data_IF_915633258774
#
_entry.id   IF_915633258774
#
_cell.length_a   1.000
_cell.length_b   1.000
_cell.length_c   1.000
_cell.angle_alpha   90.00
_cell.angle_beta   90.00
_cell.angle_gamma   90.00
#
_symmetry.space_group_name_H-M   'P 1'
#
loop_
_entity.id
_entity.type
_entity.pdbx_description
1 polymer ?
#
# COMPACT_ATOMS: atom_id res chain seq x y z
N UNK A 1 -7.27 -0.03 -64.94
CA UNK A 1 -8.14 -0.48 -63.07
C UNK A 1 -7.10 -1.21 -62.36
N UNK A 2 -6.69 -0.33 -61.58
CA UNK A 2 -6.06 -1.01 -60.59
C UNK A 2 -5.74 -0.08 -58.82
N UNK A 3 -6.79 0.35 -58.74
CA UNK A 3 -6.98 0.97 -57.70
C UNK A 3 -8.16 0.39 -56.52
N UNK A 4 -8.90 -0.65 -56.60
CA UNK A 4 -9.14 -1.65 -55.44
C UNK A 4 -8.62 -1.81 -54.78
N UNK A 5 -7.12 -2.42 -54.88
CA UNK A 5 -6.83 -3.61 -54.13
C UNK A 5 -5.61 -2.65 -52.94
N UNK A 6 -5.28 -1.13 -53.71
CA UNK A 6 -4.67 -0.91 -52.82
C UNK A 6 -5.03 0.17 -51.55
N UNK A 7 -6.14 0.47 -51.77
CA UNK A 7 -7.49 0.91 -50.99
C UNK A 7 -7.64 -0.02 -49.88
N UNK A 8 -7.95 -0.97 -50.16
CA UNK A 8 -7.87 -2.33 -49.52
C UNK A 8 -6.86 -2.83 -48.68
N UNK A 9 -5.38 -2.54 -49.04
CA UNK A 9 -4.49 -2.88 -47.87
C UNK A 9 -4.36 -1.52 -47.38
N UNK A 10 -4.40 -0.65 -47.48
CA UNK A 10 -4.39 0.88 -46.66
C UNK A 10 -5.88 0.43 -45.68
N UNK A 11 -6.47 0.38 -45.93
CA UNK A 11 -7.93 0.05 -44.92
C UNK A 11 -7.40 -0.96 -43.95
N UNK A 12 -6.78 -2.47 -44.04
CA UNK A 12 -6.59 -3.34 -43.54
C UNK A 12 -5.30 -2.76 -42.89
N UNK A 13 -4.09 -2.04 -43.28
CA UNK A 13 -2.70 -1.42 -42.41
C UNK A 13 -3.25 -0.87 -41.30
N UNK A 14 -4.54 0.25 -41.67
CA UNK A 14 -5.40 1.46 -40.77
C UNK A 14 -5.73 0.65 -39.45
N UNK A 15 -6.55 -0.67 -40.34
CA UNK A 15 -7.74 -1.13 -39.09
C UNK A 15 -6.61 -2.34 -37.83
N UNK A 16 -5.24 -2.81 -38.61
CA UNK A 16 -4.54 -3.01 -37.84
C UNK A 16 -3.72 -2.22 -36.51
N UNK A 17 -3.65 -1.13 -37.23
CA UNK A 17 -2.73 0.07 -36.46
C UNK A 17 -4.06 0.29 -35.36
N UNK A 18 -5.60 0.55 -35.88
CA UNK A 18 -6.26 0.34 -34.75
C UNK A 18 -6.58 -0.30 -33.60
N UNK A 19 -6.18 -1.65 -34.14
CA UNK A 19 -6.57 -2.50 -32.99
C UNK A 19 -5.63 -3.19 -32.14
N UNK A 20 -3.93 -2.51 -32.63
CA UNK A 20 -3.16 -2.82 -31.63
C UNK A 20 -2.85 -1.55 -30.76
N UNK A 21 -3.87 -0.40 -30.61
CA UNK A 21 -3.85 0.38 -29.17
C UNK A 21 -4.68 -0.03 -28.17
N UNK A 22 -5.12 -1.32 -28.17
CA UNK A 22 -5.31 -1.22 -26.80
C UNK A 22 -4.36 -1.46 -25.59
N UNK A 23 -3.72 0.03 -25.30
CA UNK A 23 -3.00 -0.34 -23.96
C UNK A 23 -4.08 -0.62 -23.25
N UNK A 24 -2.98 -1.92 -22.74
CA UNK A 24 -3.54 -2.43 -21.23
C UNK A 24 -3.23 -1.42 -20.23
N UNK A 25 -4.79 -1.54 -19.95
CA UNK A 25 -5.07 -0.21 -18.57
C UNK A 25 -4.39 -1.02 -17.41
N UNK A 26 -3.87 -0.22 -16.66
CA UNK A 26 -2.92 -0.80 -15.51
C UNK A 26 -4.34 0.04 -14.51
N UNK A 27 -3.95 -0.36 -13.58
CA UNK A 27 -4.80 0.25 -11.86
C UNK A 27 -3.65 0.59 -10.84
N UNK A 28 -4.07 1.91 -10.50
CA UNK A 28 -3.42 2.04 -9.38
C UNK A 28 -5.05 2.34 -8.21
N UNK A 29 -4.75 2.54 -6.52
CA UNK A 29 -5.44 3.16 -5.74
C UNK A 29 -4.65 4.02 -4.95
N UNK A 30 -5.51 5.16 -4.41
CA UNK A 30 -5.00 5.84 -3.70
C UNK A 30 -5.53 5.26 -2.41
N UNK A 31 -5.09 4.82 -0.81
CA UNK A 31 -5.39 4.44 -0.05
C UNK A 31 -6.14 5.53 0.80
N UNK A 32 -7.26 5.09 1.28
CA UNK A 32 -7.48 6.35 2.76
C UNK A 32 -7.28 5.14 4.06
N UNK A 33 -6.57 5.43 4.82
CA UNK A 33 -6.49 4.49 6.00
C UNK A 33 -7.44 5.69 7.13
N UNK A 34 -7.79 4.82 7.96
CA UNK A 34 -8.77 5.22 9.03
C UNK A 34 -7.88 5.63 10.00
N UNK A 35 -7.82 6.64 10.71
CA UNK A 35 -7.54 6.74 12.19
C UNK A 35 -7.25 5.67 13.24
N UNK A 36 -6.60 5.76 14.03
CA UNK A 36 -6.85 4.09 15.13
C UNK A 36 -6.30 4.45 16.65
N UNK A 37 -6.57 3.72 17.24
CA UNK A 37 -5.93 3.57 19.02
C UNK A 37 -6.07 4.91 19.72
N UNK A 38 -5.35 4.98 20.52
CA UNK A 38 -5.33 6.55 21.14
C UNK A 38 -4.13 7.46 20.08
N UNK A 39 -3.47 7.25 19.27
CA UNK A 39 -2.98 8.43 18.61
C UNK A 39 -3.83 8.66 17.50
N UNK A 40 -4.53 7.60 17.26
CA UNK A 40 -6.16 7.96 16.21
C UNK A 40 -6.31 8.95 16.40
N UNK A 41 -7.22 9.31 18.32
CA UNK A 41 -7.43 10.35 19.01
C UNK A 41 -7.03 11.75 18.92
N UNK A 42 -5.56 11.81 18.78
CA UNK A 42 -5.00 12.92 18.67
C UNK A 42 -4.81 13.84 17.48
N UNK A 43 -4.77 12.52 16.34
CA UNK A 43 -4.57 12.91 15.23
C UNK A 43 -5.82 12.09 14.62
N UNK A 44 -7.00 12.71 13.92
CA UNK A 44 -7.64 11.99 13.61
C UNK A 44 -7.93 12.00 12.02
N UNK A 45 -6.70 12.52 11.57
CA UNK A 45 -6.41 12.72 9.81
C UNK A 45 -6.76 11.18 8.97
N UNK A 46 -5.80 10.74 9.73
CA UNK A 46 -5.52 9.12 9.45
C UNK A 46 -4.00 8.56 8.41
N UNK A 47 -4.46 7.86 7.79
CA UNK A 47 -3.10 7.78 6.94
C UNK A 47 -2.94 8.04 5.82
N UNK A 48 -2.26 7.99 4.24
CA UNK A 48 -2.57 7.67 3.20
C UNK A 48 -1.60 7.15 2.55
N UNK A 49 -1.74 5.51 1.66
CA UNK A 49 -0.87 4.63 1.11
C UNK A 49 -1.00 5.22 -0.29
N UNK A 50 -0.48 4.77 -1.64
CA UNK A 50 -0.73 4.05 -3.06
C UNK A 50 -0.26 2.73 -3.27
N UNK A 51 -1.54 2.30 -3.85
CA UNK A 51 -1.71 0.76 -4.53
C UNK A 51 -0.81 1.21 -5.67
N UNK A 52 -0.48 0.28 -6.71
CA UNK A 52 -0.05 -0.20 -7.83
C UNK A 52 -0.30 -1.71 -8.50
N UNK A 53 -1.46 -1.78 -9.66
CA UNK A 53 -1.41 -2.84 -9.74
C UNK A 53 -0.27 -3.48 -9.95
N UNK A 54 0.56 -2.82 -11.28
CA UNK A 54 1.82 -2.99 -12.07
C UNK A 54 2.91 -2.72 -11.97
N UNK A 55 2.97 -2.37 -10.15
CA UNK A 55 4.39 -2.00 -9.82
C UNK A 55 4.52 -3.10 -8.72
N UNK A 56 5.77 -3.95 -8.74
CA UNK A 56 6.32 -4.83 -7.41
C UNK A 56 7.41 -4.24 -6.42
N UNK A 57 7.37 -4.86 -5.76
CA UNK A 57 8.85 -4.15 -5.21
C UNK A 57 9.85 -5.26 -5.60
N UNK A 58 11.12 -4.39 -5.86
CA UNK A 58 12.33 -5.35 -6.26
C UNK A 58 13.25 -5.45 -4.77
N UNK A 59 12.97 -4.55 -3.63
CA UNK A 59 13.63 -5.39 -2.29
C UNK A 59 12.08 -3.55 -1.44
N UNK A 60 12.06 -3.56 -0.20
CA UNK A 60 11.70 -2.67 0.12
C UNK A 60 11.92 -1.75 -0.25
N UNK A 61 12.93 -1.23 -0.93
CA UNK A 61 13.37 0.48 -1.18
C UNK A 61 13.40 0.18 -2.42
N UNK A 62 13.00 -0.36 -3.39
CA UNK A 62 13.15 -0.30 -5.05
C UNK A 62 12.08 -1.27 -5.84
N UNK A 63 11.78 -0.37 -6.77
CA UNK A 63 10.34 -0.67 -7.21
C UNK A 63 11.05 -1.39 -8.59
N UNK A 64 10.35 -2.29 -9.36
CA UNK A 64 9.86 -3.05 -10.57
C UNK A 64 8.63 -3.30 -11.17
N UNK A 65 8.54 -3.32 -12.42
CA UNK A 65 7.37 -3.94 -12.78
C UNK A 65 7.65 -5.31 -12.26
N UNK A 66 5.94 -5.54 -12.03
CA UNK A 66 5.04 -6.92 -11.60
C UNK A 66 5.11 -7.98 -12.93
N UNK A 67 5.59 -9.08 -12.50
CA UNK A 67 5.78 -10.45 -13.30
C UNK A 67 4.04 -11.03 -13.05
N UNK A 68 3.54 -11.43 -14.35
CA UNK A 68 2.67 -12.09 -14.66
C UNK A 68 2.15 -12.86 -12.89
N UNK A 69 0.87 -12.99 -12.96
CA UNK A 69 0.76 -13.40 -11.00
C UNK A 69 0.38 -12.40 -9.70
N UNK A 70 1.40 -11.53 -10.24
CA UNK A 70 1.69 -10.89 -9.25
C UNK A 70 0.23 -9.39 -8.56
N UNK A 71 0.42 -9.40 -7.26
CA UNK A 71 -1.28 -8.47 -7.41
C UNK A 71 -0.15 -6.86 -7.11
N UNK A 72 0.48 -6.73 -7.57
CA UNK A 72 1.10 -5.33 -7.10
C UNK A 72 1.73 -5.14 -5.68
N UNK A 73 2.28 -3.47 -5.94
CA UNK A 73 2.63 -3.51 -4.35
C UNK A 73 2.12 -1.81 -3.90
N UNK A 74 1.99 -1.58 -2.57
CA UNK A 74 1.66 -0.22 -1.94
C UNK A 74 3.23 0.15 -1.44
N UNK A 75 3.00 1.43 -2.31
CA UNK A 75 3.83 2.68 -1.92
C UNK A 75 3.47 3.63 -0.45
N UNK A 76 3.92 3.78 0.14
CA UNK A 76 3.61 4.49 1.53
C UNK A 76 4.79 5.29 2.67
N UNK A 77 4.77 6.19 2.99
CA UNK A 77 5.41 7.61 3.85
C UNK A 77 5.01 7.08 5.46
N UNK A 78 6.28 6.29 6.47
CA UNK A 78 5.97 6.55 7.62
C UNK A 78 7.31 7.32 8.29
N UNK A 79 6.56 7.30 9.95
CA UNK A 79 8.26 8.28 10.55
C UNK A 79 8.33 6.61 11.11
N UNK A 80 9.88 7.25 11.35
CA UNK A 80 10.55 6.53 12.32
C UNK A 80 11.12 4.58 11.26
N UNK A 81 11.13 4.79 9.51
CA UNK A 81 11.49 3.91 8.97
C UNK A 81 12.59 4.54 8.41
N UNK A 82 13.66 4.02 9.45
CA UNK A 82 15.32 4.32 8.56
C UNK A 82 15.78 5.37 7.86
N UNK A 83 14.75 7.04 8.09
CA UNK A 83 15.04 7.34 7.04
C UNK A 83 14.84 7.97 5.68
N UNK A 84 13.77 6.54 5.15
CA UNK A 84 13.87 6.82 3.62
C UNK A 84 12.32 7.33 3.74
N UNK A 85 12.56 8.01 2.64
CA UNK A 85 10.79 8.94 1.94
C UNK A 85 10.09 7.99 1.77
N UNK A 86 10.32 6.57 1.33
CA UNK A 86 9.45 6.13 1.01
C UNK A 86 9.51 4.23 1.15
N UNK A 87 8.69 3.63 1.34
CA UNK A 87 8.82 2.27 1.45
C UNK A 87 7.68 1.51 0.85
N UNK A 88 8.13 0.10 -0.42
CA UNK A 88 6.82 -0.39 -1.03
C UNK A 88 7.31 -2.00 -0.29
N UNK A 89 5.44 -2.02 -0.19
CA UNK A 89 5.43 -3.94 0.68
C UNK A 89 4.26 -4.39 -0.55
N UNK A 90 4.72 -5.66 -1.13
CA UNK A 90 3.56 -6.21 -1.56
C UNK A 90 2.04 -6.33 -1.31
N UNK A 91 1.26 -5.85 -1.67
CA UNK A 91 -0.05 -5.53 -1.50
C UNK A 91 -0.73 -6.21 0.10
N UNK A 92 -0.13 -8.22 -0.35
CA UNK A 92 -1.03 -8.92 0.32
C UNK A 92 -0.38 -9.08 1.71
N UNK A 93 1.18 -8.81 2.17
CA UNK A 93 1.69 -8.44 3.59
C UNK A 93 1.44 -7.00 3.66
N UNK A 94 1.31 -6.02 3.49
CA UNK A 94 0.89 -4.47 3.04
C UNK A 94 -0.75 -4.79 4.36
N UNK A 95 -1.82 -5.60 3.60
CA UNK A 95 -2.80 -5.52 4.29
C UNK A 95 -3.03 -6.47 5.75
N UNK A 96 -1.97 -7.65 5.28
CA UNK A 96 -2.27 -8.96 6.03
C UNK A 96 -0.90 -9.56 7.13
N UNK A 97 -0.03 -8.89 6.76
CA UNK A 97 1.07 -9.57 7.44
C UNK A 97 1.62 -10.87 6.84
N UNK A 98 0.95 -11.74 5.62
CA UNK A 98 1.49 -12.82 5.39
C UNK A 98 1.78 -12.89 3.93
N UNK A 99 1.96 -13.84 3.48
CA UNK A 99 3.05 -13.88 2.08
C UNK A 99 1.50 -14.40 1.37
N UNK A 100 0.74 -14.93 1.14
CA UNK A 100 -0.09 -15.35 0.40
C UNK A 100 -1.89 -15.17 0.84
N UNK A 101 -2.81 -15.08 0.48
CA UNK A 101 -3.89 -14.94 0.49
C UNK A 101 -4.68 -16.03 1.24
N UNK A 102 -4.44 -17.31 1.13
CA UNK A 102 -4.76 -18.47 1.85
C UNK A 102 -4.48 -18.69 3.18
N UNK A 103 -3.51 -17.92 4.13
CA UNK A 103 -2.79 -17.32 5.39
C UNK A 103 -3.37 -16.36 6.22
N UNK A 104 -4.59 -15.38 5.04
CA UNK A 104 -4.92 -14.34 5.42
C UNK A 104 -6.55 -15.15 6.73
N UNK A 105 -6.26 -14.55 8.14
CA UNK A 105 -6.95 -14.84 9.26
C UNK A 105 -8.40 -14.00 9.39
N UNK A 106 -9.40 -14.82 9.41
CA UNK A 106 -10.59 -14.32 9.49
C UNK A 106 -10.91 -13.24 11.00
N UNK A 107 -10.09 -14.03 11.88
CA UNK A 107 -10.01 -13.24 13.05
C UNK A 107 -8.73 -13.04 13.42
N UNK A 108 -8.01 -11.77 14.62
CA UNK A 108 -6.98 -11.85 15.17
C UNK A 108 -7.19 -11.40 16.24
N UNK A 109 -5.96 -12.24 17.28
CA UNK A 109 -6.05 -11.80 18.67
C UNK A 109 -4.71 -10.68 18.66
N UNK A 110 -4.17 -9.90 19.85
CA UNK A 110 -2.92 -9.19 19.89
C UNK A 110 -1.58 -10.01 19.68
N UNK A 111 -1.49 -11.72 20.01
CA UNK A 111 -0.35 -12.60 19.83
C UNK A 111 -0.40 -12.74 18.54
N UNK A 112 -1.52 -13.00 17.74
CA UNK A 112 -1.24 -13.34 16.47
C UNK A 112 -1.05 -11.97 15.40
N UNK A 113 -1.61 -11.31 15.91
CA UNK A 113 -0.95 -9.70 14.74
C UNK A 113 0.81 -9.98 15.37
N UNK A 114 1.31 -10.02 16.34
CA UNK A 114 2.52 -9.72 16.82
C UNK A 114 3.30 -11.27 15.86
N UNK A 115 3.06 -12.34 16.21
CA UNK A 115 3.34 -13.42 15.41
C UNK A 115 3.53 -12.97 13.97
N UNK A 116 2.63 -12.94 13.21
CA UNK A 116 2.65 -12.55 11.76
C UNK A 116 3.20 -11.36 11.03
N UNK A 117 3.41 -10.14 11.88
CA UNK A 117 3.86 -9.26 11.59
C UNK A 117 5.37 -9.61 12.35
N UNK A 118 6.16 -10.15 13.09
CA UNK A 118 7.37 -10.82 13.18
C UNK A 118 8.22 -12.10 12.31
N UNK A 119 7.35 -12.25 12.00
CA UNK A 119 7.52 -13.94 10.84
C UNK A 119 7.79 -12.87 9.93
N UNK A 120 6.93 -12.39 8.72
CA UNK A 120 7.03 -11.06 7.78
C UNK A 120 8.09 -10.55 7.64
N UNK A 121 8.63 -9.71 9.49
CA UNK A 121 9.87 -8.89 9.45
C UNK A 121 11.05 -9.42 9.18
N UNK A 122 10.77 -10.90 9.75
CA UNK A 122 12.36 -11.71 9.85
C UNK A 122 12.55 -12.10 8.71
N UNK A 123 11.73 -12.53 7.64
CA UNK A 123 11.75 -12.58 6.17
C UNK A 123 12.40 -11.98 5.31
N UNK A 124 11.74 -10.30 5.49
CA UNK A 124 11.55 -9.55 4.44
C UNK A 124 12.17 -7.75 4.58
N UNK A 125 11.81 -7.44 6.21
CA UNK A 125 12.50 -6.05 6.56
C UNK A 125 13.20 -5.80 7.73
N UNK A 126 14.66 -6.97 8.03
CA UNK A 126 14.98 -6.50 8.84
C UNK A 126 16.41 -6.14 7.99
N UNK A 127 16.62 -4.88 8.95
CA UNK A 127 17.62 -3.93 8.54
C UNK A 127 16.81 -2.52 7.94
N UNK A 128 15.82 -2.29 7.60
CA UNK A 128 15.12 -1.50 7.29
C UNK A 128 14.59 -0.46 7.85
N UNK A 129 14.69 -0.61 9.16
CA UNK A 129 14.59 0.71 10.41
C UNK A 129 15.59 0.13 11.87
N UNK A 130 15.18 0.80 12.66
CA UNK A 130 15.98 0.62 14.15
C UNK A 130 15.23 -0.37 14.59
N UNK A 131 15.63 -1.74 14.77
CA UNK A 131 14.81 -3.04 14.90
C UNK A 131 15.09 -3.28 16.80
N UNK A 132 14.35 -3.25 17.34
CA UNK A 132 13.97 -3.27 18.64
C UNK A 132 13.29 -4.02 19.40
N UNK A 133 13.97 -5.43 19.91
CA UNK A 133 13.49 -6.39 20.43
C UNK A 133 13.04 -6.64 22.08
N UNK A 134 12.09 -6.84 21.78
CA UNK A 134 11.37 -6.28 23.68
C UNK A 134 10.65 -7.73 23.45
N UNK A 135 11.48 -8.65 24.70
CA UNK A 135 10.66 -9.95 25.16
C UNK A 135 11.04 -10.66 23.14
N UNK A 136 9.94 -11.99 23.33
CA UNK A 136 9.59 -12.06 21.87
C UNK A 136 9.65 -11.67 20.39
N UNK A 137 8.73 -9.80 21.08
CA UNK A 137 8.82 -9.41 19.65
C UNK A 137 9.48 -8.37 18.99
N UNK A 138 9.27 -8.24 17.85
CA UNK A 138 10.35 -7.09 17.17
C UNK A 138 9.15 -5.66 17.48
N UNK A 139 10.09 -4.73 17.51
CA UNK A 139 9.11 -3.40 17.55
C UNK A 139 10.09 -2.29 16.78
N UNK A 140 9.50 -1.23 15.99
CA UNK A 140 9.65 -0.73 15.16
C UNK A 140 8.61 0.35 14.24
N UNK A 141 9.25 1.47 13.09
CA UNK A 141 8.04 2.07 12.27
C UNK A 141 7.49 0.96 11.59
N UNK A 142 8.37 -0.26 11.40
CA UNK A 142 7.67 -0.87 10.27
C UNK A 142 6.81 -1.70 10.85
N UNK A 143 6.36 -1.83 11.85
CA UNK A 143 5.05 -2.49 11.98
C UNK A 143 3.74 -1.76 11.63
N UNK A 144 3.74 -0.51 11.08
CA UNK A 144 2.73 -0.01 10.37
C UNK A 144 2.40 -0.28 8.88
N UNK A 145 3.79 -1.13 8.25
CA UNK A 145 3.79 -1.34 7.05
C UNK A 145 3.03 -2.50 6.63
N UNK A 146 2.81 -3.41 7.86
CA UNK A 146 2.08 -4.73 7.49
C UNK A 146 1.14 -4.85 8.18
N UNK A 147 0.27 -5.75 7.67
CA UNK A 147 -1.08 -6.07 8.74
C UNK A 147 -1.70 -4.82 9.11
N UNK A 148 -1.77 -4.23 8.23
CA UNK A 148 -2.72 -2.27 8.34
C UNK A 148 -3.98 -2.94 8.59
N UNK A 149 -4.92 -3.99 8.54
CA UNK A 149 -6.21 -4.35 8.33
C UNK A 149 -6.16 -4.66 9.45
N UNK A 150 -5.46 -5.34 10.39
CA UNK A 150 -5.14 -5.89 11.74
C UNK A 150 -6.09 -4.67 12.48
N UNK A 151 -5.65 -3.04 12.58
CA UNK A 151 -6.17 -2.08 13.25
C UNK A 151 -6.43 -1.09 12.32
N UNK A 152 -7.04 -0.66 11.28
CA UNK A 152 -7.87 0.15 10.57
C UNK A 152 -8.86 -0.42 9.64
N UNK A 153 -9.42 0.02 9.36
CA UNK A 153 -10.14 -0.04 8.33
C UNK A 153 -9.77 0.74 6.91
N UNK A 154 -10.01 0.91 5.66
CA UNK A 154 -9.32 1.71 4.79
C UNK A 154 -10.46 1.49 3.49
N UNK A 155 -10.05 2.91 2.35
CA UNK A 155 -10.97 2.81 1.54
C UNK A 155 -9.97 2.96 0.29
N UNK A 156 -10.10 2.46 -0.45
CA UNK A 156 -9.42 2.54 -1.86
C UNK A 156 -10.21 2.92 -2.86
N UNK A 157 -9.58 4.32 -3.53
CA UNK A 157 -10.13 5.29 -4.38
C UNK A 157 -9.34 4.51 -6.06
N UNK A 158 -9.63 4.06 -6.37
CA UNK A 158 -8.80 3.32 -7.65
C UNK A 158 -9.28 3.44 -8.69
N UNK A 159 -8.14 3.87 -9.40
CA UNK A 159 -7.95 4.62 -11.21
C UNK A 159 -7.27 4.41 -12.11
N UNK A 160 -7.50 4.35 -13.26
CA UNK A 160 -6.85 3.76 -14.61
C UNK A 160 -5.37 4.65 -14.93
N UNK A 161 -4.56 3.96 -15.08
CA UNK A 161 -3.01 4.42 -15.58
C UNK A 161 -2.67 3.65 -16.78
N UNK A 162 -1.35 4.54 -17.12
CA UNK A 162 -0.78 4.02 -18.11
C UNK A 162 0.62 3.18 -18.10
N UNK A 163 0.69 2.22 -18.93
CA UNK A 163 2.14 1.61 -18.65
C UNK A 163 3.72 2.97 -18.70
N UNK A 164 3.18 4.12 -19.37
CA UNK A 164 4.69 4.75 -19.47
C UNK A 164 4.74 5.80 -17.93
N UNK A 165 2.81 5.85 -17.81
CA UNK A 165 3.16 6.44 -16.05
C UNK A 165 3.72 5.82 -15.22
N UNK A 166 3.77 4.64 -14.89
CA UNK A 166 4.16 3.44 -13.92
C UNK A 166 5.68 3.28 -14.30
N UNK A 167 5.99 3.35 -15.78
CA UNK A 167 7.60 3.33 -16.29
C UNK A 167 8.21 4.30 -15.80
N UNK A 168 7.32 5.63 -15.23
CA UNK A 168 8.14 7.03 -15.32
C UNK A 168 8.43 7.06 -13.70
N UNK A 169 7.08 6.35 -12.83
CA UNK A 169 7.72 6.48 -11.65
C UNK A 169 8.64 5.43 -11.35
N UNK A 170 8.43 4.53 -11.77
CA UNK A 170 9.74 3.62 -11.57
C UNK A 170 10.93 3.94 -11.48
N UNK A 171 11.74 4.39 -12.49
CA UNK A 171 12.23 5.36 -12.79
C UNK A 171 12.77 6.49 -11.95
N UNK A 172 11.71 7.48 -11.47
CA UNK A 172 11.71 8.57 -10.74
C UNK A 172 12.28 7.95 -9.22
N UNK A 173 11.58 7.05 -9.28
CA UNK A 173 11.66 6.68 -7.83
C UNK A 173 12.28 5.61 -7.37
N UNK A 174 13.14 5.03 -8.32
CA UNK A 174 14.96 4.63 -8.28
C UNK A 174 15.85 5.28 -8.17
N UNK A 175 15.51 6.31 -9.18
CA UNK A 175 16.41 7.49 -9.14
C UNK A 175 17.20 7.98 -8.13
N UNK A 176 16.15 8.70 -7.36
CA UNK A 176 16.17 9.32 -6.05
C UNK A 176 16.32 8.99 -4.91
N UNK A 177 17.21 9.56 -3.73
CA UNK A 177 18.39 8.55 -2.67
C UNK A 177 17.13 8.27 -2.06
N UNK A 178 15.89 8.35 -2.17
CA UNK A 178 14.95 7.94 -1.27
C UNK A 178 15.53 7.95 0.42
N UNK A 179 15.71 9.35 0.79
CA UNK A 179 15.99 9.57 2.25
C UNK A 179 15.26 10.85 2.01
N UNK A 180 14.59 10.97 3.30
CA UNK A 180 13.48 12.65 3.50
C UNK A 180 13.38 12.53 5.11
N UNK A 181 13.47 13.48 5.97
CA UNK A 181 12.46 13.31 7.36
C UNK A 181 11.24 13.41 7.30
N UNK A 182 10.82 13.22 8.01
CA UNK A 182 9.41 12.95 7.99
C UNK A 182 8.85 14.59 8.90
N UNK A 183 8.34 15.22 8.99
CA UNK A 183 7.21 15.88 9.26
C UNK A 183 5.75 16.15 9.08
N UNK A 184 5.13 16.11 10.14
CA UNK A 184 3.26 16.38 10.51
C UNK A 184 3.39 16.87 9.53
N UNK A 185 3.76 18.48 9.45
CA UNK A 185 3.06 19.67 8.51
C UNK A 185 3.46 19.93 7.15
N UNK A 186 4.90 19.07 6.96
CA UNK A 186 5.26 19.55 5.40
C UNK A 186 5.70 18.70 4.60
N UNK A 187 6.01 17.38 5.62
CA UNK A 187 6.47 16.52 4.45
C UNK A 187 5.43 14.97 5.41
N UNK A 188 4.74 14.69 5.05
CA UNK A 188 4.16 13.68 5.91
C UNK A 188 3.53 12.94 4.73
N UNK A 189 2.55 11.47 5.26
CA UNK A 189 2.26 10.47 4.13
C UNK A 189 1.40 11.26 2.74
N UNK A 190 0.62 12.22 3.44
CA UNK A 190 -0.38 12.77 2.46
C UNK A 190 1.34 13.82 1.53
N UNK A 191 1.66 14.68 1.79
CA UNK A 191 2.47 15.15 1.32
C UNK A 191 3.24 14.38 -0.19
N UNK A 192 4.14 12.95 0.66
CA UNK A 192 4.27 11.86 -0.46
C UNK A 192 2.95 11.89 -1.55
N UNK A 193 2.02 11.26 -1.23
CA UNK A 193 1.10 10.87 -2.26
C UNK A 193 0.46 12.14 -2.61
N UNK A 194 0.69 13.28 -2.48
CA UNK A 194 0.40 14.00 -3.09
C UNK A 194 1.87 14.39 -4.63
N UNK A 195 2.76 14.72 -3.79
CA UNK A 195 3.81 14.23 -4.90
C UNK A 195 4.05 12.94 -5.94
N UNK A 196 3.56 11.49 -5.65
CA UNK A 196 3.35 10.92 -6.83
C UNK A 196 2.04 11.26 -7.46
N UNK A 197 1.21 11.48 -6.76
CA UNK A 197 -0.25 12.12 -7.65
C UNK A 197 0.02 12.85 -8.75
N UNK A 198 1.06 13.80 -8.74
CA UNK A 198 1.44 14.76 -9.59
C UNK A 198 2.75 14.44 -10.48
N UNK A 199 3.11 12.86 -10.18
CA UNK A 199 3.61 12.47 -11.34
C UNK A 199 2.56 11.76 -12.77
N UNK A 200 1.11 11.39 -12.06
CA UNK A 200 0.04 10.99 -12.78
C UNK A 200 -0.25 12.28 -13.62
N UNK A 201 -0.81 13.08 -12.45
CA UNK A 201 -1.60 14.33 -12.80
C UNK A 201 -0.79 15.36 -12.87
N UNK A 202 0.09 16.04 -13.69
CA UNK A 202 0.76 16.95 -13.18
C UNK A 202 0.43 18.04 -12.85
N UNK A 203 0.51 18.51 -11.77
CA UNK A 203 0.01 20.05 -11.24
C UNK A 203 -1.24 20.05 -10.62
N UNK A 204 -2.22 18.80 -10.77
CA UNK A 204 -3.45 18.73 -10.14
C UNK A 204 -3.35 19.03 -8.88
N UNK A 205 -2.71 18.39 -8.03
CA UNK A 205 -2.72 18.23 -6.65
C UNK A 205 -1.75 19.26 -5.89
N UNK A 206 -2.72 20.58 -5.76
CA UNK A 206 -1.65 21.60 -5.20
C UNK A 206 -1.90 21.58 -3.71
N UNK A 207 -1.41 21.75 -3.04
CA UNK A 207 -1.54 22.08 -1.17
C UNK A 207 -2.33 23.60 -1.11
N UNK A 208 -3.58 22.86 -0.35
CA UNK A 208 -4.74 23.76 -0.25
C UNK A 208 -4.46 24.46 1.61
N UNK A 209 -4.38 25.58 1.56
CA UNK A 209 -4.46 26.34 2.61
C UNK A 209 -5.92 25.57 3.90
N UNK A 210 -6.84 25.87 2.69
CA UNK A 210 -8.26 25.22 3.38
C UNK A 210 -8.78 23.62 3.21
N UNK A 211 -9.45 22.71 3.92
CA UNK A 211 -9.49 23.29 5.27
C UNK A 211 -8.58 22.85 6.54
N UNK A 212 -7.35 22.21 6.41
CA UNK A 212 -6.31 21.73 6.83
C UNK A 212 -5.33 22.77 6.94
N UNK A 213 -5.54 24.19 7.50
CA UNK A 213 -4.61 24.93 7.79
C UNK A 213 -3.13 25.27 7.24
N UNK A 214 -3.50 24.41 6.15
CA UNK A 214 -2.08 24.08 4.98
C UNK A 214 -1.20 23.13 5.35
N UNK A 215 -1.90 22.28 5.89
CA UNK A 215 -1.24 21.07 5.82
C UNK A 215 -1.56 20.00 4.27
N UNK A 216 -1.11 19.31 4.10
CA UNK A 216 -1.86 18.05 3.53
C UNK A 216 -2.13 17.01 4.12
N UNK A 217 -3.86 16.60 3.92
CA UNK A 217 -3.99 15.95 4.70
C UNK A 217 -4.42 14.65 4.19
N UNK A 218 -4.59 13.36 4.27
CA UNK A 218 -5.19 11.90 3.60
C UNK A 218 -6.50 12.40 3.06
N UNK A 219 -7.62 13.18 4.14
CA UNK A 219 -8.76 13.16 3.51
C UNK A 219 -8.57 14.35 2.20
N UNK A 220 -7.89 15.45 2.46
CA UNK A 220 -8.14 16.46 1.11
C UNK A 220 -7.10 15.66 -0.03
N UNK A 221 -6.47 15.40 -0.12
CA UNK A 221 -5.74 14.58 -1.13
C UNK A 221 -6.75 13.78 -1.82
N UNK A 222 -7.31 13.08 -0.89
CA UNK A 222 -8.35 11.82 -1.72
C UNK A 222 -9.66 12.98 -2.25
N UNK A 223 -9.87 13.86 -1.54
CA UNK A 223 -10.48 15.18 -2.26
C UNK A 223 -10.44 15.39 -3.69
N UNK A 224 -9.38 15.76 -3.57
CA UNK A 224 -8.45 16.46 -4.85
C UNK A 224 -8.60 15.46 -6.08
N UNK A 225 -8.27 13.96 -5.60
CA UNK A 225 -8.81 13.12 -6.63
C UNK A 225 -10.33 12.69 -7.04
N UNK A 226 -10.96 12.37 -5.87
CA UNK A 226 -12.40 12.47 -6.48
C UNK A 226 -12.67 13.65 -7.40
N UNK A 227 -12.70 15.12 -6.54
CA UNK A 227 -13.42 15.79 -7.66
C UNK A 227 -12.31 16.08 -8.90
N UNK A 228 -10.89 15.96 -9.23
CA UNK A 228 -10.01 15.63 -10.34
C UNK A 228 -11.42 14.23 -11.63
N UNK A 229 -11.71 13.46 -10.61
CA UNK A 229 -11.90 12.03 -11.56
C UNK A 229 -13.56 12.70 -11.98
N UNK A 230 -14.32 13.17 -11.39
CA UNK A 230 -15.55 13.96 -11.56
C UNK A 230 -15.62 15.11 -13.32
N UNK A 231 -14.48 15.14 -13.44
CA UNK A 231 -14.24 16.12 -14.50
C UNK A 231 -13.69 15.21 -15.74
N UNK A 232 -13.00 14.08 -15.12
CA UNK A 232 -11.95 13.26 -16.03
C UNK A 232 -12.95 11.28 -15.91
N UNK A 233 -13.66 10.92 -16.47
CA UNK A 233 -14.37 10.36 -16.50
C UNK A 233 -13.96 8.86 -16.98
N UNK A 234 -12.77 9.11 -17.84
CA UNK A 234 -11.88 8.26 -18.00
C UNK A 234 -10.72 7.77 -17.16
N UNK A 235 -10.89 8.37 -16.38
CA UNK A 235 -9.84 7.61 -15.19
C UNK A 235 -10.75 6.38 -14.30
N UNK A 236 -12.13 6.28 -14.68
CA UNK A 236 -12.92 5.24 -14.07
C UNK A 236 -12.95 5.08 -12.65
N UNK A 237 -13.02 5.83 -11.87
CA UNK A 237 -12.04 6.15 -10.75
C UNK A 237 -14.06 5.40 -9.86
N UNK A 238 -13.49 4.35 -9.27
CA UNK A 238 -14.12 3.37 -8.46
C UNK A 238 -14.00 3.58 -6.40
N UNK A 239 -14.75 3.47 -5.97
CA UNK A 239 -14.43 3.23 -4.15
C UNK A 239 -14.62 1.92 -3.80
N UNK A 240 -13.40 1.69 -3.34
CA UNK A 240 -13.55 -0.02 -2.73
C UNK A 240 -13.68 0.26 -0.97
N UNK A 241 -14.39 -0.75 0.09
CA UNK A 241 -14.12 -0.76 1.09
C UNK A 241 -12.88 -2.05 1.98
N UNK A 242 -11.83 -1.76 2.50
CA UNK A 242 -11.21 -3.02 2.39
C UNK A 242 -11.57 -3.09 3.84
N UNK A 243 -12.03 -4.08 4.30
CA UNK A 243 -12.35 -3.60 6.04
C UNK A 243 -11.58 -4.37 6.58
N UNK A 244 -11.60 -4.05 7.92
CA UNK A 244 -10.99 -3.93 9.75
C UNK A 244 -10.96 -5.66 9.64
N UNK A 245 -10.10 -6.33 9.83
CA UNK A 245 -9.86 -7.75 10.47
C UNK A 245 -10.37 -7.79 11.85
N UNK A 246 -11.72 -8.12 12.55
CA UNK A 246 -12.02 -8.19 13.97
C UNK A 246 -11.04 -8.96 14.59
N UNK A 247 -11.08 -8.37 15.84
CA UNK A 247 -10.78 -9.01 17.25
C UNK A 247 -9.33 -8.49 17.43
N UNK A 248 -8.13 -7.75 17.24
CA UNK A 248 -7.15 -6.85 18.22
C UNK A 248 -7.62 -5.61 18.48
N UNK A 249 -8.49 -4.82 17.65
CA UNK A 249 -8.63 -3.61 17.75
C UNK A 249 -10.15 -3.49 17.58
N UNK A 250 -10.92 -1.98 18.46
CA UNK A 250 -11.87 -1.60 18.29
C UNK A 250 -12.09 -1.12 16.83
N UNK A 251 -13.20 -1.02 16.56
CA UNK A 251 -13.27 -0.66 15.16
C UNK A 251 -12.88 1.00 14.51
N UNK A 252 -11.89 1.02 13.98
CA UNK A 252 -11.32 2.62 13.54
C UNK A 252 -12.43 3.32 13.50
N UNK A 253 -11.69 4.63 13.16
CA UNK A 253 -12.72 5.97 13.33
C UNK A 253 -12.48 6.55 11.95
N UNK A 254 -13.32 7.37 11.51
CA UNK A 254 -13.95 8.16 9.75
C UNK A 254 -12.67 9.17 10.25
N UNK A 255 -12.13 9.04 8.75
CA UNK A 255 -10.93 10.43 8.40
C UNK A 255 -12.07 11.61 8.62
N UNK A 256 -11.38 12.55 9.12
CA UNK A 256 -11.19 13.76 9.63
C UNK A 256 -10.21 14.98 9.04
N UNK A 257 -11.07 16.13 8.51
CA UNK A 257 -9.97 17.10 8.01
C UNK A 257 -9.38 18.13 9.70
N UNK A 258 -8.81 18.89 9.50
CA UNK A 258 -7.58 19.37 10.80
C UNK A 258 -8.93 20.37 11.16
N UNK A 259 -9.56 21.17 10.62
CA UNK A 259 -11.17 22.20 11.10
C UNK A 259 -12.23 21.28 11.59
N UNK A 260 -12.53 20.06 10.23
CA UNK A 260 -13.32 19.29 10.82
C UNK A 260 -12.96 18.36 12.42
N UNK A 261 -11.94 17.97 13.11
CA UNK A 261 -11.46 17.62 13.96
C UNK A 261 -11.33 18.57 15.24
N UNK A 262 -11.05 19.70 15.10
CA UNK A 262 -11.08 20.77 15.98
C UNK A 262 -12.74 20.92 16.56
N UNK A 263 -13.34 21.52 15.47
CA UNK A 263 -15.40 21.50 16.21
C UNK A 263 -15.84 20.22 16.65
N UNK A 264 -15.72 18.97 15.81
CA UNK A 264 -16.63 17.66 16.35
C UNK A 264 -15.72 17.27 17.64
N UNK A 265 -14.18 17.50 17.87
CA UNK A 265 -13.74 16.87 19.01
C UNK A 265 -13.97 17.98 20.65
N UNK A 266 -14.32 18.91 20.44
CA UNK A 266 -14.83 20.00 21.45
C UNK A 266 -13.61 20.76 21.46
N UNK A 267 -12.69 21.03 20.96
CA UNK A 267 -11.41 22.14 20.66
C UNK A 267 -12.10 23.24 20.23
N UNK A 268 -13.28 23.62 19.76
CA UNK A 268 -13.32 24.32 19.32
C UNK A 268 -13.95 25.49 20.73
N UNK A 269 -14.34 25.06 21.81
CA UNK A 269 -14.98 25.46 22.87
C UNK A 269 -13.83 26.08 23.80
N UNK A 270 -12.70 25.88 23.97
CA UNK A 270 -11.54 26.30 24.30
C UNK A 270 -11.28 27.71 23.55
N UNK A 271 -10.90 27.49 22.13
CA UNK A 271 -10.41 28.42 21.30
C UNK A 271 -11.24 29.50 21.42
N UNK A 272 -12.80 29.06 21.35
CA UNK A 272 -13.31 30.31 21.35
C UNK A 272 -13.64 31.13 22.53
N UNK A 273 -13.40 30.62 23.55
CA UNK A 273 -12.94 31.82 24.89
C UNK A 273 -11.94 32.33 25.23
N UNK A 274 -10.76 31.79 24.50
CA UNK A 274 -9.32 32.35 24.21
C UNK A 274 -9.92 33.72 22.90
N UNK A 275 -9.94 33.28 21.80
CA UNK A 275 -10.43 33.68 20.38
C UNK A 275 -11.84 33.40 19.79
N UNK A 276 -12.80 34.60 20.37
CA UNK A 276 -13.72 34.22 19.07
C UNK A 276 -14.06 33.97 18.24
N UNK A 277 -13.17 35.10 17.32
CA UNK A 277 -13.04 35.39 15.93
C UNK A 277 -12.41 33.76 15.55
N UNK A 278 -11.24 33.18 15.57
CA UNK A 278 -10.61 32.15 15.43
C UNK A 278 -11.10 30.93 15.16
N UNK A 279 -12.55 30.89 16.49
CA UNK A 279 -13.26 30.02 16.19
C UNK A 279 -14.46 30.25 15.54
N UNK A 280 -14.97 31.33 14.86
CA UNK A 280 -15.47 31.66 13.77
C UNK A 280 -15.04 31.30 12.97
N UNK A 281 -14.01 31.68 12.41
CA UNK A 281 -12.90 31.44 11.37
C UNK A 281 -12.84 30.44 11.07
N UNK A 282 -12.74 28.87 12.15
CA UNK A 282 -12.65 27.41 11.96
C UNK A 282 -14.03 27.08 11.54
N UNK A 283 -15.14 27.60 12.74
CA UNK A 283 -16.49 27.06 12.00
C UNK A 283 -17.06 27.43 10.69
N UNK A 284 -17.02 28.77 10.20
CA UNK A 284 -16.88 28.98 8.23
C UNK A 284 -16.10 27.83 7.86
N UNK A 285 -14.92 28.11 8.22
CA UNK A 285 -14.00 26.98 7.72
C UNK A 285 -14.19 25.04 7.16
N UNK A 286 -14.82 24.79 8.66
CA UNK A 286 -15.45 23.31 8.44
C UNK A 286 -16.50 23.57 7.79
N UNK A 287 -17.45 24.71 7.75
CA UNK A 287 -19.17 24.49 7.21
C UNK A 287 -18.96 24.61 5.63
N UNK A 288 -17.78 25.40 4.91
CA UNK A 288 -17.34 25.84 3.71
C UNK A 288 -16.64 24.71 2.77
N UNK A 289 -15.63 24.02 3.85
CA UNK A 289 -14.27 22.84 3.34
C UNK A 289 -14.24 21.87 3.50
N UNK A 290 -14.81 21.95 5.30
CA UNK A 290 -14.10 20.68 6.01
C UNK A 290 -15.76 19.38 5.88
N UNK A 291 -16.81 19.63 5.08
CA UNK A 291 -18.13 19.18 5.67
C UNK A 291 -18.58 18.64 3.95
N UNK A 292 -16.86 17.69 3.60
CA UNK A 292 -17.31 16.97 2.62
C UNK A 292 -17.63 14.89 2.87
N UNK A 293 -18.17 14.52 1.96
CA UNK A 293 -18.05 12.91 1.96
C UNK A 293 -17.54 12.68 0.83
N UNK A 294 -16.44 11.79 0.99
CA UNK A 294 -15.47 11.24 -0.15
C UNK A 294 -15.83 10.00 -0.58
N UNK A 295 -16.57 8.90 0.53
CA UNK A 295 -16.84 7.25 0.57
C UNK A 295 -18.47 7.50 0.01
N UNK A 296 -19.12 6.43 -0.92
CA UNK A 296 -20.28 6.32 -1.36
C UNK A 296 -21.07 5.55 0.41
N UNK A 297 -22.84 5.52 0.34
CA UNK A 297 -22.96 5.42 1.20
C UNK A 297 -22.82 3.77 0.91
N UNK A 298 -23.26 3.22 0.66
CA UNK A 298 -22.39 1.46 0.14
C UNK A 298 -21.34 1.26 -0.36
N UNK A 299 -19.97 1.14 -0.36
CA UNK A 299 -19.03 0.70 -0.99
C UNK A 299 -19.02 -0.46 -1.43
N UNK A 300 -18.63 -0.90 -2.34
CA UNK A 300 -18.47 -2.21 -2.80
C UNK A 300 -17.49 -2.69 -1.66
N UNK A 301 -17.41 -3.75 -0.98
CA UNK A 301 -16.55 -4.36 -0.23
C UNK A 301 -15.04 -5.29 -0.78
N UNK A 302 -13.81 -4.97 -0.63
CA UNK A 302 -13.25 -5.90 -1.48
C UNK A 302 -12.69 -6.91 -0.03
N UNK A 303 -12.98 -7.96 -0.22
CA UNK A 303 -12.50 -9.24 0.88
C UNK A 303 -11.14 -9.69 0.59
N UNK A 304 -10.61 -10.63 1.03
CA UNK A 304 -9.31 -11.23 0.98
C UNK A 304 -9.38 -12.01 -0.60
N UNK A 305 -10.94 -12.95 -0.73
CA UNK A 305 -10.67 -13.61 -1.85
C UNK A 305 -10.73 -12.83 -3.37
N UNK A 306 -11.81 -11.68 -3.30
CA UNK A 306 -11.74 -10.39 -4.25
C UNK A 306 -10.15 -10.16 -4.64
N UNK A 307 -9.28 -10.05 -3.72
CA UNK A 307 -8.01 -9.39 -4.08
C UNK A 307 -7.41 -10.29 -5.21
N UNK A 308 -7.69 -11.66 -5.28
CA UNK A 308 -6.79 -12.76 -6.59
C UNK A 308 -7.56 -12.27 -8.32
N UNK A 309 -8.34 -11.68 -7.86
CA UNK A 309 -8.95 -10.84 -9.30
C UNK A 309 -8.01 -9.43 -9.58
N UNK A 310 -6.86 -9.15 -8.89
CA UNK A 310 -6.11 -8.16 -8.62
C UNK A 310 -4.55 -8.06 -9.36
N UNK A 311 -4.57 -9.53 -9.79
CA UNK A 311 -3.45 -10.71 -10.40
C UNK A 311 -2.78 -9.89 -11.69
N UNK A 312 -1.86 -9.14 -11.69
CA UNK A 312 -1.55 -9.19 -13.26
C UNK A 312 -1.87 -10.13 -14.73
N UNK A 313 -3.32 -9.71 -14.99
CA UNK A 313 -3.64 -10.82 -16.27
C UNK A 313 -1.96 -11.01 -16.81
N UNK A 314 -1.36 -12.08 -17.12
CA UNK A 314 -0.71 -12.65 -18.21
C UNK A 314 -1.55 -12.44 -19.53
N UNK A 315 -0.96 -11.77 -20.57
CA UNK A 315 -2.15 -11.32 -21.55
C UNK A 315 -2.89 -13.45 -21.87
N UNK A 316 -3.54 -13.39 -22.02
CA UNK A 316 -4.15 -14.94 -22.92
C UNK A 316 -3.73 -14.90 -23.65
N UNK A 317 -2.75 -16.26 -24.05
CA UNK A 317 -2.41 -16.68 -25.02
C UNK A 317 -3.45 -17.23 -25.68
N UNK A 318 -3.72 -16.31 -26.76
CA UNK A 318 -4.63 -16.35 -27.63
C UNK A 318 -4.30 -17.47 -28.67
N UNK A 319 -3.43 -19.05 -28.14
CA UNK A 319 -3.60 -19.97 -29.43
C UNK A 319 -3.89 -21.69 -28.16
N UNK A 320 -5.15 -21.69 -28.23
CA UNK A 320 -5.99 -23.08 -28.29
C UNK A 320 -5.39 -24.28 -28.80
N UNK A 321 -4.07 -23.50 -29.84
CA UNK A 321 -3.75 -25.05 -30.75
C UNK A 321 -2.18 -25.55 -30.24
N UNK A 322 -1.71 -24.83 -29.46
CA UNK A 322 -0.36 -25.42 -28.51
C UNK A 322 0.05 -25.65 -27.32
N UNK A 323 -1.70 -25.85 -27.05
CA UNK A 323 -2.16 -26.82 -25.74
C UNK A 323 -2.00 -28.15 -25.86
N UNK A 324 -2.55 -28.43 -27.18
CA UNK A 324 -2.36 -29.76 -27.43
C UNK A 324 -0.92 -30.50 -27.58
N UNK A 325 -0.02 -29.73 -28.30
CA UNK A 325 1.17 -30.25 -28.76
C UNK A 325 2.05 -30.71 -27.60
N UNK A 326 2.16 -29.08 -26.43
CA UNK A 326 3.16 -29.69 -25.50
C UNK A 326 2.35 -30.68 -24.23
N UNK A 327 1.44 -31.25 -24.68
CA UNK A 327 1.13 -32.06 -23.55
C UNK A 327 1.59 -33.88 -24.02
N UNK A 328 1.42 -33.86 -25.60
CA UNK A 328 2.49 -34.69 -26.17
C UNK A 328 3.52 -34.92 -26.15
N UNK A 329 4.69 -33.94 -26.09
CA UNK A 329 5.96 -34.51 -25.90
C UNK A 329 6.43 -34.38 -24.61
N UNK A 330 5.86 -34.58 -23.37
CA UNK A 330 6.29 -35.15 -21.70
C UNK A 330 5.74 -36.28 -21.65
N UNK A 331 5.19 -37.02 -22.47
CA UNK A 331 4.87 -38.41 -22.38
C UNK A 331 5.54 -39.46 -23.15
N UNK A 332 7.35 -39.47 -23.73
CA UNK A 332 7.70 -39.45 -24.47
C UNK A 332 9.36 -39.85 -24.19
N UNK A 333 9.62 -39.35 -23.03
CA UNK A 333 10.75 -39.65 -22.29
C UNK A 333 10.73 -40.29 -21.04
N UNK A 334 10.65 -41.12 -20.54
CA UNK A 334 10.77 -42.02 -18.67
C UNK A 334 11.18 -43.78 -19.30
N UNK A 335 11.93 -44.24 -20.18
CA UNK A 335 12.04 -45.79 -19.61
C UNK A 335 13.68 -45.70 -19.50
N UNK A 336 13.95 -45.84 -18.28
CA UNK A 336 15.22 -46.93 -18.66
C UNK A 336 16.56 -45.76 -17.99
N UNK A 337 17.41 -46.05 -16.86
CA UNK A 337 17.77 -47.08 -16.09
C UNK A 337 18.63 -46.61 -14.92
N UNK A 338 18.71 -47.81 -13.67
CA UNK A 338 19.80 -48.39 -13.11
C UNK A 338 20.41 -47.33 -12.21
N UNK A 339 19.58 -47.69 -11.24
CA UNK A 339 20.72 -47.72 -9.84
C UNK A 339 22.26 -48.45 -9.75
N UNK A 340 23.15 -47.76 -8.79
CA UNK A 340 23.21 -48.72 -7.38
C UNK A 340 23.65 -47.81 -6.57
N UNK A 341 23.33 -48.24 -5.29
CA UNK A 341 23.55 -47.99 -3.77
C UNK A 341 25.03 -48.16 -3.02
N UNK A 342 25.52 -47.15 -2.48
CA UNK A 342 26.33 -47.85 -1.44
C UNK A 342 26.71 -46.45 -0.57
N UNK A 343 26.25 -46.51 1.11
CA UNK A 343 27.33 -46.83 2.12
C UNK A 343 28.28 -46.19 2.54
N UNK A 344 28.03 -45.66 3.78
CA UNK A 344 29.32 -45.90 4.94
C UNK A 344 29.53 -44.31 5.84
N UNK A 345 28.54 -44.38 6.81
CA UNK A 345 29.15 -44.25 8.03
C UNK A 345 30.59 -43.63 8.75
N UNK A 346 29.67 -42.66 9.63
CA UNK A 346 30.37 -42.85 10.60
C UNK A 346 30.81 -41.26 11.62
N UNK A 347 30.01 -40.71 12.76
CA UNK A 347 30.26 -40.26 13.99
C UNK A 347 31.14 -39.06 14.39
N UNK A 348 30.93 -38.31 15.34
CA UNK A 348 31.82 -37.40 15.82
C UNK A 348 31.10 -36.60 16.85
N UNK A 349 30.27 -36.84 18.25
CA UNK A 349 30.30 -36.74 19.20
C UNK A 349 31.21 -35.63 20.02
N UNK A 350 31.48 -34.15 20.16
CA UNK A 350 31.41 -33.76 21.76
C UNK A 350 30.80 -32.37 21.83
N UNK A 351 29.91 -33.04 23.03
CA UNK A 351 29.91 -31.69 24.38
C UNK A 351 30.90 -31.89 25.01
N UNK A 352 30.86 -31.27 26.28
CA UNK A 352 30.47 -29.69 26.67
C UNK A 352 31.43 -28.83 27.45
N UNK A 353 31.76 -27.02 27.19
CA UNK A 353 31.68 -26.83 28.55
C UNK A 353 31.18 -25.72 29.42
N UNK A 354 31.06 -25.49 30.47
CA UNK A 354 29.75 -24.64 31.00
C UNK A 354 30.91 -23.56 32.00
N UNK A 355 30.09 -22.44 32.46
CA UNK A 355 30.04 -21.76 33.28
C UNK A 355 30.85 -20.38 32.83
N UNK A 356 30.15 -19.17 33.08
CA UNK A 356 30.58 -18.55 34.40
C UNK A 356 29.71 -17.45 34.51
N UNK A 357 28.97 -17.00 35.62
CA UNK A 357 28.02 -16.12 36.09
C UNK A 357 29.09 -15.11 36.72
N UNK A 358 28.17 -14.01 36.51
CA UNK A 358 28.56 -12.55 36.87
C UNK A 358 27.33 -11.44 37.25
N UNK A 359 26.61 -11.84 38.43
CA UNK A 359 25.85 -10.37 38.83
C UNK A 359 26.75 -9.30 39.22
N UNK A 360 25.94 -8.16 38.76
CA UNK A 360 25.91 -6.71 39.81
C UNK A 360 25.03 -6.30 39.16
N UNK A 361 24.01 -5.98 40.34
CA UNK A 361 23.29 -4.95 40.61
C UNK A 361 23.00 -3.54 40.10
N UNK A 362 21.84 -3.20 40.24
CA UNK A 362 20.98 -1.98 40.54
C UNK A 362 22.08 -0.53 40.06
N UNK A 363 21.00 -0.02 39.56
CA UNK A 363 20.33 1.68 39.46
C UNK A 363 19.13 1.83 39.37
N UNK A 364 17.94 1.97 40.23
CA UNK A 364 16.85 2.88 40.10
C UNK A 364 16.95 4.45 39.42
N UNK A 365 15.96 5.25 38.76
CA UNK A 365 15.58 6.67 38.88
C UNK A 365 14.51 6.73 38.17
N UNK A 366 13.21 7.16 38.68
CA UNK A 366 12.19 7.32 37.84
C UNK A 366 12.46 8.56 37.31
N UNK A 367 11.42 9.88 36.99
CA UNK A 367 10.62 9.93 35.48
C UNK A 367 10.68 11.39 35.01
N UNK A 368 10.65 11.69 34.22
CA UNK A 368 9.96 12.95 33.94
C UNK A 368 9.16 12.58 32.28
#
# INVERSE_FOLDING_TARGET
MRTPRRIALILSVLAFVLVSTQRSKGQAALLLEEPYGFFGTLNPTGHTAIYFARICAASPTKLRRCEPGEMGSVISRYSDVAHHDWVVIPLVPYLYSVEDLPGVPERVNRETVHRLRNQYHEAHLLGLGQDVRKGDFWHGGWTQLVGVTYERRMYAFRFDTTEAQDDALIERMNKDKNRSHFELFYNNCADFSRKVMNLYFPRKFRRSFFPDAGMTTPKQITYKLVRYAKKHPELHLEVYEIPQIPGYRRISRTNKSISESLITSGYAVPIAILNPYVAGGLFVDYVMHGRYHLIPKDPKKLLPDDLAELTVSGEPNENPLNASEQAHSVAATDAGTDFPAAAGANSGLKEPMAMHERESESQESRPF
#
